data_IF_527445211296
#
_entry.id   IF_527445211296
#
_cell.length_a   1.000
_cell.length_b   1.000
_cell.length_c   1.000
_cell.angle_alpha   90.00
_cell.angle_beta   90.00
_cell.angle_gamma   90.00
#
_symmetry.space_group_name_H-M   'P 1'
#
loop_
_entity.id
_entity.type
_entity.pdbx_description
1 polymer ?
#
# COMPACT_ATOMS: atom_id res chain seq x y z
N UNK A 1 43.53 13.08 -7.71
CA UNK A 1 42.85 12.26 -6.55
C UNK A 1 42.22 12.82 -5.88
N UNK A 2 40.71 12.00 -6.06
CA UNK A 2 39.37 12.04 -5.29
C UNK A 2 39.36 11.55 -4.88
N UNK A 3 38.97 12.69 -3.46
CA UNK A 3 38.85 11.71 -1.94
C UNK A 3 37.92 10.68 -1.96
N UNK A 4 38.22 9.50 -1.36
CA UNK A 4 37.45 8.56 -1.49
C UNK A 4 35.74 8.92 -0.51
N UNK A 5 35.25 9.23 -1.39
CA UNK A 5 33.81 10.05 -0.42
C UNK A 5 33.03 8.88 -0.18
N UNK A 6 32.90 8.47 0.71
CA UNK A 6 32.05 7.99 1.69
C UNK A 6 31.07 7.77 0.90
N UNK A 7 30.50 6.25 0.69
CA UNK A 7 29.40 5.67 -0.33
C UNK A 7 27.94 6.08 0.66
N UNK A 8 27.08 6.76 -0.22
CA UNK A 8 25.87 7.04 1.40
C UNK A 8 25.56 5.47 1.57
N UNK A 9 24.62 5.40 2.84
CA UNK A 9 23.46 4.30 3.09
C UNK A 9 22.26 4.73 1.92
N UNK A 10 21.50 4.09 1.86
CA UNK A 10 19.91 3.72 1.12
C UNK A 10 19.31 3.52 1.64
N UNK A 11 18.14 4.16 1.75
CA UNK A 11 16.63 3.40 2.23
C UNK A 11 15.48 3.80 1.24
N UNK A 12 15.05 3.21 0.03
CA UNK A 12 14.35 3.22 -0.52
C UNK A 12 12.71 3.22 0.15
N UNK A 13 11.69 3.92 0.53
CA UNK A 13 10.57 3.55 1.00
C UNK A 13 9.47 3.97 -0.15
N UNK A 14 8.66 2.61 -0.51
CA UNK A 14 7.58 2.69 -1.54
C UNK A 14 6.44 2.39 -0.59
N UNK A 15 5.59 2.85 -0.86
CA UNK A 15 4.00 2.43 -0.73
C UNK A 15 3.32 2.28 -1.60
N UNK A 16 2.29 1.42 -1.51
CA UNK A 16 1.16 0.82 -2.53
C UNK A 16 0.01 1.73 -2.78
N UNK A 17 -0.19 2.46 -3.78
CA UNK A 17 -0.99 3.17 -4.35
C UNK A 17 -1.58 4.29 -3.09
N UNK A 18 -0.41 4.48 -2.88
CA UNK A 18 -0.24 6.28 -2.37
C UNK A 18 -0.42 7.62 -3.03
N UNK A 19 -1.56 7.70 -2.94
CA UNK A 19 -1.91 9.23 -4.01
C UNK A 19 -1.21 10.37 -2.98
N UNK A 20 -0.77 10.88 -3.84
CA UNK A 20 -0.18 12.49 -3.91
C UNK A 20 -0.68 13.41 -3.20
N UNK A 21 -2.11 13.27 -3.40
CA UNK A 21 -3.07 14.14 -2.95
C UNK A 21 -3.16 14.02 -1.15
N UNK A 22 -3.17 13.04 -0.60
CA UNK A 22 -2.83 12.33 0.72
C UNK A 22 -1.29 12.33 1.38
N UNK A 23 -0.79 13.21 1.28
CA UNK A 23 0.46 13.64 1.24
C UNK A 23 0.47 14.89 1.39
N UNK A 24 0.68 15.20 3.18
CA UNK A 24 0.57 16.75 3.06
C UNK A 24 1.51 17.80 2.59
N UNK A 25 2.57 17.41 2.50
CA UNK A 25 3.31 18.26 2.01
C UNK A 25 3.48 18.99 0.58
N UNK A 26 2.49 18.06 -0.61
CA UNK A 26 2.22 18.13 -1.29
C UNK A 26 0.53 19.90 -1.23
N UNK A 27 0.37 19.66 -0.19
CA UNK A 27 -0.81 20.83 0.17
C UNK A 27 -2.18 20.73 -0.20
N UNK A 28 -3.10 19.53 -0.31
CA UNK A 28 -4.15 19.35 -0.72
C UNK A 28 -4.77 19.30 0.27
N UNK A 29 -6.10 19.83 -0.19
CA UNK A 29 -7.20 19.92 1.23
C UNK A 29 -7.87 18.57 1.82
N UNK A 30 -7.67 17.95 1.39
CA UNK A 30 -7.64 16.15 1.90
C UNK A 30 -6.39 16.29 3.39
N UNK A 31 -5.27 16.34 2.93
CA UNK A 31 -4.20 16.32 3.84
C UNK A 31 -4.41 17.74 4.96
N UNK A 32 -4.95 18.38 5.01
CA UNK A 32 -4.72 19.82 5.79
C UNK A 32 -5.74 18.97 7.26
N UNK A 33 -6.74 17.76 6.92
CA UNK A 33 -7.30 17.56 7.98
C UNK A 33 -6.65 16.37 8.16
N UNK A 34 -6.00 15.61 7.60
CA UNK A 34 -5.13 13.83 7.79
C UNK A 34 -3.78 14.42 7.32
N UNK A 35 -2.65 15.25 8.21
CA UNK A 35 -1.68 15.39 7.76
C UNK A 35 -0.67 14.03 7.40
N UNK A 36 0.96 14.21 7.12
CA UNK A 36 1.38 12.99 7.26
C UNK A 36 2.57 13.72 7.64
N UNK A 37 3.12 14.03 9.07
CA UNK A 37 3.68 14.74 9.75
C UNK A 37 5.54 14.41 9.60
N UNK A 38 5.23 12.77 9.20
CA UNK A 38 6.78 12.53 9.02
C UNK A 38 7.58 12.25 7.87
N UNK A 39 6.47 12.06 6.97
CA UNK A 39 6.90 11.95 5.68
C UNK A 39 6.93 13.59 5.11
N UNK A 40 6.24 14.65 5.61
CA UNK A 40 6.47 15.76 5.17
C UNK A 40 8.29 16.35 6.06
N UNK A 41 8.69 15.75 7.05
CA UNK A 41 9.99 15.89 7.17
C UNK A 41 10.98 15.69 6.30
N UNK A 42 10.81 14.43 5.13
CA UNK A 42 11.43 14.21 4.33
C UNK A 42 11.87 15.31 3.15
N UNK A 43 10.45 15.68 2.97
CA UNK A 43 10.59 17.09 1.86
C UNK A 43 11.29 18.33 2.12
N UNK A 44 11.00 18.51 3.73
CA UNK A 44 11.17 19.70 4.59
C UNK A 44 12.97 19.45 4.68
N UNK A 45 13.73 18.61 4.45
CA UNK A 45 15.44 18.10 4.65
C UNK A 45 15.67 17.58 3.48
N UNK A 46 14.85 17.58 2.29
CA UNK A 46 15.28 16.92 0.88
C UNK A 46 15.09 17.68 0.12
N UNK A 47 14.61 16.78 -0.99
CA UNK A 47 13.55 17.33 -2.17
C UNK A 47 12.11 16.70 -2.66
N UNK A 48 11.54 17.64 -2.62
CA UNK A 48 10.11 17.83 -3.15
C UNK A 48 9.89 17.53 -4.56
N UNK A 49 9.91 16.58 -5.13
CA UNK A 49 9.50 16.30 -6.73
C UNK A 49 7.60 16.78 -6.99
N UNK A 50 7.46 17.81 -7.52
CA UNK A 50 6.18 17.88 -8.51
C UNK A 50 5.87 17.18 -9.26
N UNK A 51 6.72 16.58 -10.02
CA UNK A 51 6.77 16.10 -11.33
C UNK A 51 7.66 14.72 -11.45
N UNK A 52 6.76 13.81 -10.96
CA UNK A 52 7.06 12.23 -11.07
C UNK A 52 6.63 11.50 -12.03
N UNK A 53 6.89 10.32 -12.67
CA UNK A 53 6.10 9.63 -13.42
C UNK A 53 6.77 8.38 -13.64
N UNK A 54 5.49 7.41 -13.99
CA UNK A 54 5.57 6.18 -13.84
C UNK A 54 5.73 5.79 -15.23
N UNK A 55 6.59 4.54 -15.23
CA UNK A 55 6.36 3.95 -16.39
C UNK A 55 5.81 2.72 -16.93
N UNK A 56 5.23 2.14 -15.49
CA UNK A 56 3.73 1.61 -15.86
C UNK A 56 3.09 1.59 -14.30
N UNK A 57 1.74 2.27 -14.02
CA UNK A 57 0.91 1.99 -13.07
C UNK A 57 0.75 0.69 -12.41
N UNK A 58 0.66 -0.23 -12.91
CA UNK A 58 0.40 -1.71 -12.05
C UNK A 58 1.36 -1.87 -11.25
N UNK A 59 1.36 -2.66 -10.44
CA UNK A 59 1.95 -2.96 -9.03
C UNK A 59 3.17 -3.64 -9.53
N UNK A 60 3.12 -5.10 -10.04
CA UNK A 60 4.17 -5.85 -10.54
C UNK A 60 5.23 -5.41 -11.63
N UNK A 61 4.40 -4.94 -12.90
CA UNK A 61 5.07 -4.14 -13.48
C UNK A 61 6.06 -2.64 -13.02
N UNK A 62 5.33 -1.98 -11.97
CA UNK A 62 5.79 -0.96 -11.93
C UNK A 62 7.26 -1.00 -10.94
N UNK A 63 7.11 -2.23 -10.32
CA UNK A 63 8.24 -2.90 -8.88
C UNK A 63 9.31 -3.41 -10.43
N UNK A 64 8.69 -4.03 -11.42
CA UNK A 64 9.93 -4.74 -12.31
C UNK A 64 10.82 -3.46 -13.09
N UNK A 65 10.10 -2.44 -13.25
CA UNK A 65 10.99 -1.59 -13.77
C UNK A 65 11.97 -0.75 -13.08
N UNK A 66 11.00 -0.73 -11.38
CA UNK A 66 11.94 -0.25 -10.25
C UNK A 66 13.56 -1.15 -10.23
N UNK A 67 12.83 -2.52 -9.89
CA UNK A 67 14.23 -3.48 -10.19
C UNK A 67 14.94 -3.10 -11.53
N UNK A 68 14.79 -3.44 -12.58
CA UNK A 68 15.65 -3.33 -13.39
C UNK A 68 16.04 -1.89 -14.31
N UNK A 69 15.71 -1.11 -14.04
CA UNK A 69 15.66 -0.01 -14.63
C UNK A 69 15.38 -0.21 -16.14
N UNK A 70 14.41 -0.60 -16.55
CA UNK A 70 13.75 -0.79 -18.18
C UNK A 70 12.80 -0.77 -17.98
N UNK A 71 12.09 -0.87 -18.88
CA UNK A 71 10.38 0.30 -19.17
C UNK A 71 9.96 -1.51 -19.31
N UNK A 72 8.84 -1.83 -19.21
CA UNK A 72 8.15 -2.93 -19.07
C UNK A 72 8.20 -3.91 -20.28
N UNK A 73 8.30 -3.59 -21.47
CA UNK A 73 8.38 -4.31 -23.47
C UNK A 73 9.60 -4.54 -23.23
N UNK A 74 10.61 -4.13 -22.48
CA UNK A 74 12.12 -4.34 -22.22
C UNK A 74 12.38 -5.28 -21.37
N UNK A 75 11.95 -5.32 -19.92
CA UNK A 75 11.93 -6.22 -18.79
C UNK A 75 10.92 -7.22 -18.86
N UNK A 76 10.00 -7.67 -19.70
CA UNK A 76 8.57 -8.59 -20.16
C UNK A 76 7.39 -8.71 -18.82
N UNK A 77 7.47 -7.59 -17.93
CA UNK A 77 6.78 -7.79 -17.31
C UNK A 77 5.44 -6.21 -17.52
N UNK A 78 4.92 -6.72 -18.09
CA UNK A 78 3.89 -5.58 -19.17
C UNK A 78 2.35 -5.28 -18.06
N UNK A 79 2.31 -6.69 -17.75
CA UNK A 79 1.06 -7.31 -16.47
C UNK A 79 1.38 -7.58 -15.37
N UNK A 80 0.01 -8.00 -14.80
CA UNK A 80 0.24 -8.65 -13.14
C UNK A 80 0.54 -9.87 -13.37
N UNK A 81 -0.06 -10.87 -14.03
CA UNK A 81 -0.16 -12.38 -14.50
C UNK A 81 1.21 -12.70 -15.63
N UNK A 82 2.11 -11.64 -16.24
CA UNK A 82 2.97 -11.90 -16.58
C UNK A 82 4.63 -11.74 -15.75
N UNK A 83 5.71 -12.68 -16.21
CA UNK A 83 6.61 -12.89 -15.30
C UNK A 83 7.61 -11.97 -15.77
N UNK A 84 8.60 -11.58 -15.05
CA UNK A 84 9.70 -10.51 -15.20
C UNK A 84 10.46 -11.52 -16.03
N UNK A 85 11.49 -11.00 -16.82
CA UNK A 85 12.69 -12.06 -17.46
C UNK A 85 14.03 -11.79 -16.53
N UNK A 86 14.07 -12.66 -15.52
CA UNK A 86 15.18 -12.86 -14.45
C UNK A 86 16.51 -13.22 -15.17
N UNK A 87 16.62 -12.91 -16.71
CA UNK A 87 18.24 -13.01 -16.99
C UNK A 87 18.83 -11.35 -17.23
N UNK A 88 17.78 -10.79 -16.50
CA UNK A 88 18.16 -8.91 -16.35
C UNK A 88 18.61 -8.79 -15.69
N UNK A 89 19.84 -7.77 -15.35
CA UNK A 89 20.65 -7.18 -14.68
C UNK A 89 19.17 -6.77 -13.33
N UNK A 90 19.07 -6.79 -12.26
CA UNK A 90 18.63 -5.91 -10.88
C UNK A 90 19.43 -5.44 -10.53
N UNK A 91 19.04 -3.88 -10.12
CA UNK A 91 19.66 -2.73 -9.83
C UNK A 91 20.81 -2.88 -8.00
N UNK A 92 19.66 -4.17 -7.29
CA UNK A 92 20.74 -4.75 -6.50
C UNK A 92 21.58 -5.28 -6.27
N UNK A 93 21.50 -6.06 -7.44
CA UNK A 93 23.16 -6.85 -7.80
C UNK A 93 23.87 -5.84 -8.14
N UNK A 94 23.57 -4.86 -8.74
CA UNK A 94 24.74 -3.36 -9.06
C UNK A 94 25.34 -3.23 -7.89
N UNK A 95 24.34 -2.61 -6.90
CA UNK A 95 24.81 -2.47 -5.77
C UNK A 95 25.52 -3.58 -4.55
N UNK A 96 25.07 -4.71 -4.73
CA UNK A 96 26.36 -5.53 -3.97
C UNK A 96 27.34 -5.46 -4.41
N UNK A 97 27.87 -5.65 -6.27
CA UNK A 97 28.83 -5.24 -6.61
C UNK A 97 29.24 -4.18 -6.58
N UNK A 98 28.98 -2.89 -6.00
CA UNK A 98 29.52 -2.07 -5.34
C UNK A 98 29.71 -1.80 -4.08
N UNK A 99 29.45 -3.30 -3.39
CA UNK A 99 30.16 -3.24 -1.95
C UNK A 99 29.03 -2.94 -0.87
N UNK A 100 27.74 -2.93 -1.31
CA UNK A 100 26.46 -2.23 -0.20
C UNK A 100 26.12 -3.91 0.30
N UNK A 101 25.63 -3.92 1.35
CA UNK A 101 25.02 -4.82 1.78
C UNK A 101 23.27 -4.47 1.65
N UNK A 102 22.53 -5.49 1.30
CA UNK A 102 21.11 -5.06 0.32
C UNK A 102 19.93 -6.10 1.18
N UNK A 103 19.13 -4.96 1.38
CA UNK A 103 18.06 -6.15 2.29
C UNK A 103 16.36 -4.95 0.96
N UNK A 104 15.42 -6.21 1.62
CA UNK A 104 14.51 -6.28 0.89
C UNK A 104 13.61 -6.22 2.32
N UNK A 105 12.37 -5.51 2.64
CA UNK A 105 11.15 -5.76 3.40
C UNK A 105 10.02 -5.80 2.95
N UNK A 106 8.88 -6.34 3.35
CA UNK A 106 7.18 -5.86 2.99
C UNK A 106 7.12 -6.39 1.31
N UNK A 107 6.05 -5.71 0.84
CA UNK A 107 5.08 -6.43 -0.24
C UNK A 107 6.08 -6.40 -1.88
N UNK A 108 6.65 -7.91 -2.24
CA UNK A 108 7.95 -8.07 -3.36
C UNK A 108 6.95 -8.05 -4.13
N UNK A 109 5.69 -8.72 -4.35
CA UNK A 109 4.94 -9.23 -5.45
C UNK A 109 5.14 -9.41 -6.87
N UNK A 110 6.78 -9.70 -7.22
CA UNK A 110 6.98 -10.51 -8.59
C UNK A 110 7.12 -11.68 -8.25
N UNK A 111 6.69 -12.17 -9.67
CA UNK A 111 6.32 -13.59 -9.79
C UNK A 111 8.29 -14.90 -10.06
N UNK A 112 9.06 -14.18 -9.04
CA UNK A 112 10.39 -14.38 -9.12
C UNK A 112 10.97 -14.59 -7.69
N UNK A 113 11.39 -15.59 -7.20
CA UNK A 113 12.63 -15.03 -6.14
C UNK A 113 13.11 -13.91 -6.07
N UNK A 114 13.66 -13.04 -4.78
CA UNK A 114 14.28 -11.51 -4.99
C UNK A 114 15.94 -12.06 -5.28
N UNK A 115 16.25 -11.09 -6.14
CA UNK A 115 17.59 -11.12 -6.89
C UNK A 115 18.14 -10.39 -6.67
N UNK A 116 19.96 -10.49 -6.13
CA UNK A 116 20.06 -9.29 -5.90
C UNK A 116 20.18 -8.89 -3.80
N UNK A 117 19.65 -9.87 -3.12
CA UNK A 117 19.13 -9.24 -2.12
C UNK A 117 20.28 -9.83 -1.02
N UNK A 118 21.00 -9.55 -0.09
CA UNK A 118 21.65 -10.38 1.10
C UNK A 118 20.43 -11.07 2.15
N UNK A 119 19.45 -10.17 1.88
CA UNK A 119 18.19 -10.00 3.27
C UNK A 119 17.05 -10.11 2.49
N UNK A 120 16.04 -10.92 2.55
CA UNK A 120 14.58 -10.31 2.52
C UNK A 120 14.07 -11.10 3.59
N UNK A 121 12.66 -10.26 3.72
CA UNK A 121 11.83 -10.74 4.53
C UNK A 121 10.21 -9.95 4.05
N UNK A 122 9.45 -10.71 3.04
CA UNK A 122 8.75 -10.37 1.96
C UNK A 122 7.71 -10.94 2.72
N UNK A 123 6.33 -10.38 2.03
CA UNK A 123 5.07 -10.51 1.92
C UNK A 123 4.45 -11.67 1.47
N UNK A 124 4.02 -12.46 0.95
CA UNK A 124 3.07 -13.69 0.42
C UNK A 124 1.99 -12.50 -0.69
N UNK A 125 2.56 -12.78 -2.67
CA UNK A 125 1.96 -11.96 -2.62
C UNK A 125 1.26 -10.37 -2.85
N UNK A 126 0.08 -10.11 -2.66
CA UNK A 126 -0.45 -8.78 -2.26
C UNK A 126 -0.50 -8.72 -1.24
N UNK A 127 0.40 -9.17 0.29
CA UNK A 127 -0.32 -9.55 1.26
C UNK A 127 -1.88 -9.05 2.09
N UNK A 128 -1.88 -9.27 3.00
CA UNK A 128 -2.52 -9.00 3.99
C UNK A 128 -2.39 -7.92 5.30
N UNK A 129 -3.34 -7.45 5.16
CA UNK A 129 -3.16 -6.41 6.42
C UNK A 129 -3.17 -6.90 8.03
N UNK A 130 -3.64 -7.96 8.22
CA UNK A 130 -3.61 -8.60 9.50
C UNK A 130 -2.94 -9.58 9.52
N UNK A 131 -2.24 -9.85 10.39
CA UNK A 131 -1.24 -11.07 10.75
C UNK A 131 -0.86 -11.89 9.67
N UNK A 132 -0.13 -10.94 8.17
CA UNK A 132 0.06 -11.53 7.20
C UNK A 132 1.37 -12.57 7.51
N UNK A 133 1.50 -13.61 5.98
CA UNK A 133 2.31 -14.19 5.40
C UNK A 133 3.44 -13.58 4.89
N UNK A 134 4.66 -13.81 5.55
CA UNK A 134 6.21 -13.69 5.25
C UNK A 134 6.72 -15.03 5.31
N UNK A 135 7.84 -14.55 3.70
CA UNK A 135 8.90 -15.71 3.41
C UNK A 135 10.09 -14.61 3.57
N UNK A 136 11.18 -15.48 4.26
CA UNK A 136 12.46 -15.10 4.40
C UNK A 136 13.62 -15.24 3.52
N UNK A 137 14.83 -14.58 4.36
CA UNK A 137 16.09 -15.19 2.84
C UNK A 137 16.54 -16.58 3.55
N UNK A 138 16.68 -17.31 2.64
CA UNK A 138 16.56 -19.46 2.22
C UNK A 138 15.79 -19.76 2.22
N UNK A 139 14.07 -19.29 2.53
CA UNK A 139 13.32 -20.06 2.63
C UNK A 139 12.28 -19.54 1.57
N UNK A 140 12.76 -19.04 0.32
CA UNK A 140 11.50 -18.69 -0.61
C UNK A 140 10.48 -19.49 -0.95
N UNK A 141 9.09 -19.16 -1.20
CA UNK A 141 7.80 -19.95 -1.40
C UNK A 141 7.86 -20.88 0.34
N UNK A 142 7.88 -20.73 0.84
CA UNK A 142 7.84 -21.14 2.54
C UNK A 142 7.07 -19.64 2.74
N UNK A 143 6.08 -19.82 3.28
CA UNK A 143 5.56 -18.40 3.92
C UNK A 143 4.96 -18.92 5.35
N UNK A 144 5.52 -18.48 6.39
CA UNK A 144 4.54 -18.29 7.48
C UNK A 144 4.24 -16.79 7.88
N UNK A 145 2.77 -17.80 9.23
CA UNK A 145 2.30 -16.23 9.21
C UNK A 145 3.09 -15.55 10.29
N UNK A 146 3.02 -14.20 10.27
CA UNK A 146 3.08 -13.69 11.53
C UNK A 146 2.07 -12.63 12.09
N UNK A 147 2.07 -12.22 13.54
CA UNK A 147 0.85 -11.76 14.34
C UNK A 147 1.39 -10.35 14.72
N UNK A 148 0.36 -9.44 13.80
CA UNK A 148 0.70 -7.76 13.58
C UNK A 148 -0.24 -7.65 12.79
N UNK A 149 0.22 -6.41 12.50
CA UNK A 149 -0.53 -5.25 11.62
C UNK A 149 1.10 -5.57 10.59
N UNK A 150 0.77 -5.60 9.28
CA UNK A 150 1.37 -5.14 7.94
C UNK A 150 2.32 -4.40 8.04
N UNK A 151 2.09 -3.25 8.52
CA UNK A 151 2.95 -1.96 8.10
C UNK A 151 3.97 -2.24 9.51
N UNK A 152 3.27 -2.36 10.45
CA UNK A 152 3.98 -2.43 11.90
C UNK A 152 5.14 -3.47 11.41
N UNK A 153 4.67 -4.49 11.44
CA UNK A 153 5.54 -5.75 11.34
C UNK A 153 6.74 -5.43 10.01
N UNK A 154 6.08 -4.79 8.92
CA UNK A 154 7.14 -4.56 7.59
C UNK A 154 8.31 -3.41 8.26
N UNK A 155 7.92 -2.21 9.51
CA UNK A 155 8.88 -1.45 9.71
C UNK A 155 9.66 -2.17 10.88
N UNK A 156 9.33 -2.89 11.93
CA UNK A 156 9.92 -4.00 12.69
C UNK A 156 11.01 -4.79 11.85
N UNK A 157 11.04 -5.53 10.67
CA UNK A 157 11.68 -6.10 9.56
C UNK A 157 12.99 -5.41 9.49
N UNK A 158 12.51 -3.81 8.63
CA UNK A 158 13.40 -3.21 8.83
C UNK A 158 14.42 -2.65 9.57
N UNK A 159 13.82 -2.34 10.71
CA UNK A 159 14.70 -2.30 11.97
C UNK A 159 15.27 -3.21 12.17
N UNK A 160 15.47 -4.98 11.85
CA UNK A 160 15.78 -5.66 12.51
C UNK A 160 16.95 -5.91 11.74
N UNK A 161 17.15 -5.25 10.14
CA UNK A 161 18.01 -5.66 9.00
C UNK A 161 19.25 -4.32 9.56
N UNK A 162 18.26 -3.20 9.74
CA UNK A 162 19.20 -1.99 10.27
C UNK A 162 20.05 -2.13 11.49
N UNK A 163 19.86 -3.18 12.22
CA UNK A 163 20.29 -3.14 13.57
C UNK A 163 21.48 -4.32 13.77
N UNK A 164 21.32 -5.15 12.54
CA UNK A 164 22.08 -6.59 12.87
C UNK A 164 22.89 -6.62 11.42
N UNK A 165 23.11 -5.31 10.35
CA UNK A 165 23.63 -5.02 9.16
C UNK A 165 25.35 -5.18 9.21
N UNK A 166 26.11 -5.57 8.61
CA UNK A 166 27.36 -5.23 8.68
C UNK A 166 27.96 -3.36 8.85
N UNK A 167 28.14 -2.96 9.77
CA UNK A 167 28.42 -1.65 10.23
C UNK A 167 29.62 -1.15 9.29
N UNK A 168 30.11 -1.49 9.01
CA UNK A 168 31.29 -1.14 7.71
C UNK A 168 31.32 -0.93 6.84
N UNK A 169 29.75 -1.68 6.24
CA UNK A 169 29.34 -1.47 4.85
C UNK A 169 28.32 -0.60 4.94
N UNK A 170 28.65 -0.01 3.92
CA UNK A 170 26.64 1.00 3.37
C UNK A 170 25.71 -0.31 3.44
N UNK A 171 24.73 0.22 3.26
CA UNK A 171 23.45 -0.35 3.09
C UNK A 171 22.65 0.12 2.04
N UNK A 172 21.93 -0.92 0.98
CA UNK A 172 20.59 -0.14 0.51
C UNK A 172 19.27 -1.10 0.80
N UNK A 173 18.91 -0.78 1.55
CA UNK A 173 17.01 -1.06 1.91
C UNK A 173 16.23 -0.73 1.19
N UNK A 174 15.26 -1.60 0.60
CA UNK A 174 13.93 -1.02 0.37
C UNK A 174 13.14 -1.77 1.04
N UNK A 175 11.98 -0.57 1.62
CA UNK A 175 11.48 -1.20 2.68
C UNK A 175 9.80 -0.55 2.07
N UNK A 176 9.09 -1.51 1.53
CA UNK A 176 7.71 -1.70 0.32
C UNK A 176 6.77 -2.19 0.85
N UNK A 177 5.67 -1.14 1.64
CA UNK A 177 4.91 -1.36 2.56
C UNK A 177 3.46 -1.65 1.54
N UNK A 178 2.79 -2.88 1.69
CA UNK A 178 1.12 -2.55 1.11
C UNK A 178 0.51 -1.89 1.24
N UNK A 179 0.23 -0.77 2.24
CA UNK A 179 -0.39 0.35 2.55
C UNK A 179 -0.05 0.98 1.36
N UNK A 180 -1.24 1.81 0.99
CA UNK A 180 -2.33 2.14 1.52
C UNK A 180 -3.29 1.48 0.16
N UNK A 181 -3.21 0.01 -0.11
CA UNK A 181 -3.75 -0.56 -1.32
C UNK A 181 -5.35 -0.52 -0.38
N UNK A 182 -5.85 -1.08 -1.57
CA UNK A 182 -7.07 -1.32 -1.45
C UNK A 182 -7.43 -2.91 -0.73
N UNK A 183 -7.90 -3.53 0.17
CA UNK A 183 -9.04 -2.84 0.71
C UNK A 183 -9.09 -2.50 1.93
N UNK A 184 -8.94 -1.61 2.51
CA UNK A 184 -8.32 -0.24 2.99
C UNK A 184 -8.42 -0.57 4.93
N UNK A 185 -7.98 -1.52 5.31
CA UNK A 185 -8.01 -2.14 6.64
C UNK A 185 -6.77 -1.54 7.84
N UNK A 186 -7.50 -0.16 8.64
CA UNK A 186 -6.26 0.13 9.01
C UNK A 186 -5.96 -0.78 10.33
N UNK A 187 -4.75 0.07 11.05
CA UNK A 187 -4.57 -0.71 12.31
C UNK A 187 -4.94 -0.64 13.68
N UNK A 188 -5.47 -1.16 14.17
CA UNK A 188 -6.38 -1.34 15.48
C UNK A 188 -6.66 -0.09 16.26
N UNK A 189 -5.45 0.75 16.65
CA UNK A 189 -5.06 1.93 17.29
C UNK A 189 -5.61 3.26 16.32
N UNK A 190 -6.08 3.15 14.52
CA UNK A 190 -6.22 4.39 13.89
C UNK A 190 -7.67 3.91 13.02
N UNK A 191 -8.23 2.71 13.67
CA UNK A 191 -9.84 2.66 13.11
C UNK A 191 -10.60 3.17 13.89
N UNK A 192 -11.32 4.25 12.74
CA UNK A 192 -12.11 5.21 13.25
C UNK A 192 -11.35 6.77 13.65
N UNK A 193 -10.80 6.64 13.44
CA UNK A 193 -9.42 8.00 14.24
C UNK A 193 -9.95 9.21 12.85
N UNK A 194 -10.28 8.97 11.82
CA UNK A 194 -11.25 10.40 11.22
C UNK A 194 -12.69 10.39 11.27
N UNK A 195 -13.55 9.86 11.92
CA UNK A 195 -14.50 9.72 12.14
C UNK A 195 -15.70 10.93 12.72
N UNK A 196 -16.48 11.30 11.69
CA UNK A 196 -17.21 12.38 12.19
C UNK A 196 -16.40 13.83 11.25
N UNK A 197 -14.96 13.52 10.73
CA UNK A 197 -14.20 14.26 9.62
C UNK A 197 -15.08 14.58 8.31
N UNK A 198 -15.67 15.90 8.15
CA UNK A 198 -15.89 15.79 6.60
C UNK A 198 -15.10 16.40 5.70
N UNK A 199 -14.26 15.13 4.54
CA UNK A 199 -13.99 15.41 3.76
C UNK A 199 -13.85 16.04 2.61
N UNK A 200 -13.61 16.97 2.50
CA UNK A 200 -14.02 17.96 0.76
C UNK A 200 -14.00 17.33 -0.28
N UNK A 201 -15.15 17.15 -1.22
CA UNK A 201 -15.20 16.66 -2.49
C UNK A 201 -14.31 17.09 -3.43
N UNK A 202 -13.68 16.04 -4.20
CA UNK A 202 -13.07 16.88 -5.38
C UNK A 202 -13.82 17.66 -6.45
N UNK A 203 -13.16 18.87 -6.44
CA UNK A 203 -13.88 19.54 -7.92
C UNK A 203 -14.42 18.71 -8.93
N UNK A 204 -13.47 17.42 -9.64
CA UNK A 204 -14.21 16.59 -10.64
C UNK A 204 -15.18 15.15 -9.83
N UNK A 205 -15.08 14.97 -8.62
CA UNK A 205 -16.50 13.93 -7.75
C UNK A 205 -16.82 13.92 -8.79
N UNK A 206 -17.93 14.66 -9.14
CA UNK A 206 -19.13 14.86 -10.51
C UNK A 206 -18.53 14.53 -11.76
N UNK A 207 -17.28 14.16 -12.25
CA UNK A 207 -16.89 14.24 -13.56
C UNK A 207 -17.54 13.34 -14.39
N UNK A 208 -18.49 13.57 -15.28
CA UNK A 208 -18.59 12.81 -16.42
C UNK A 208 -18.00 12.29 -17.61
N UNK A 209 -16.63 12.97 -17.27
CA UNK A 209 -15.50 12.73 -18.58
C UNK A 209 -15.73 12.95 -20.34
N UNK A 210 -16.89 13.82 -20.51
CA UNK A 210 -17.20 14.03 -21.70
C UNK A 210 -16.56 14.67 -22.32
N UNK A 211 -15.57 15.44 -22.05
CA UNK A 211 -13.59 16.07 -22.64
C UNK A 211 -12.98 14.89 -22.61
N UNK A 212 -12.94 13.63 -22.03
CA UNK A 212 -12.18 12.51 -22.23
C UNK A 212 -11.65 11.48 -22.76
N UNK A 213 -10.35 10.98 -23.61
CA UNK A 213 -10.64 10.01 -24.09
C UNK A 213 -11.57 8.58 -24.00
N UNK A 214 -11.39 7.41 -24.79
CA UNK A 214 -12.26 6.22 -24.58
C UNK A 214 -12.00 5.59 -23.15
N UNK A 215 -11.24 5.66 -22.62
CA UNK A 215 -10.08 4.95 -21.74
C UNK A 215 -10.63 4.99 -20.60
N UNK A 216 -11.11 6.55 -20.24
CA UNK A 216 -11.21 7.49 -19.59
C UNK A 216 -12.96 7.20 -18.54
N UNK A 217 -13.71 7.47 -20.01
CA UNK A 217 -14.83 7.44 -19.71
C UNK A 217 -15.40 5.59 -20.28
N UNK A 218 -14.77 4.54 -20.11
CA UNK A 218 -15.35 2.95 -19.78
C UNK A 218 -14.18 2.39 -18.82
N UNK A 219 -13.34 3.40 -17.98
CA UNK A 219 -12.46 2.74 -16.37
C UNK A 219 -13.48 2.34 -15.31
N UNK A 220 -13.18 1.40 -14.55
CA UNK A 220 -14.56 0.69 -13.66
C UNK A 220 -13.61 1.36 -12.29
N UNK A 221 -13.31 3.02 -12.12
CA UNK A 221 -12.60 2.60 -10.83
C UNK A 221 -13.77 4.11 -10.44
N UNK A 222 -14.90 4.16 -10.55
CA UNK A 222 -15.76 5.25 -10.14
C UNK A 222 -16.55 4.80 -8.90
N UNK A 223 -16.15 5.85 -7.65
CA UNK A 223 -16.57 5.84 -6.43
C UNK A 223 -18.11 5.09 -6.44
N UNK A 224 -18.63 6.13 -7.12
CA UNK A 224 -20.19 5.70 -7.05
C UNK A 224 -20.71 4.42 -7.48
N UNK A 225 -20.15 3.36 -8.74
CA UNK A 225 -20.42 2.55 -9.22
C UNK A 225 -19.85 1.05 -9.20
N UNK A 226 -18.14 1.64 -9.25
CA UNK A 226 -17.39 0.53 -9.04
C UNK A 226 -16.67 -0.06 -7.63
N UNK A 227 -17.02 1.10 -6.17
CA UNK A 227 -16.75 0.79 -5.02
C UNK A 227 -18.07 -0.50 -4.59
N UNK A 228 -17.62 -1.55 -4.00
CA UNK A 228 -18.08 -2.60 -3.35
C UNK A 228 -18.27 -2.29 -1.99
N UNK A 229 -19.68 -2.19 -1.46
CA UNK A 229 -20.41 -2.05 -0.15
C UNK A 229 -19.65 -3.32 0.65
N UNK A 230 -19.56 -4.42 0.30
CA UNK A 230 -19.28 -5.14 1.05
C UNK A 230 -18.10 -5.29 1.37
N UNK A 231 -17.46 -5.14 0.50
CA UNK A 231 -15.28 -5.53 0.27
C UNK A 231 -14.61 -4.17 0.78
N UNK A 232 -15.18 -3.41 0.15
CA UNK A 232 -14.58 -1.80 0.55
C UNK A 232 -15.24 -1.14 1.69
N UNK A 233 -16.55 -0.98 1.90
CA UNK A 233 -17.42 -1.08 2.86
C UNK A 233 -17.11 -1.41 4.39
N UNK A 234 -17.25 -2.75 4.07
CA UNK A 234 -17.07 -3.72 4.78
C UNK A 234 -18.32 -4.28 5.59
N UNK A 235 -19.22 -4.09 5.00
CA UNK A 235 -20.59 -4.56 5.19
C UNK A 235 -21.28 -5.52 4.88
N UNK A 236 -20.85 -6.64 5.18
CA UNK A 236 -20.99 -8.04 5.14
C UNK A 236 -22.43 -8.63 5.40
N UNK A 237 -23.42 -7.78 5.92
CA UNK A 237 -24.74 -7.63 5.74
C UNK A 237 -25.47 -7.46 4.73
N UNK A 238 -24.64 -7.10 3.71
CA UNK A 238 -25.60 -6.90 2.36
C UNK A 238 -25.08 -8.53 1.60
N UNK A 239 -24.72 -9.55 2.03
CA UNK A 239 -24.87 -10.47 1.29
C UNK A 239 -25.90 -10.84 0.43
N UNK A 240 -26.02 -11.01 -0.67
CA UNK A 240 -26.63 -11.54 -1.58
C UNK A 240 -26.15 -12.79 -2.26
N UNK A 241 -26.93 -14.06 -1.50
CA UNK A 241 -26.40 -15.17 -2.04
C UNK A 241 -26.81 -15.91 -3.41
N UNK A 242 -27.60 -15.27 -4.17
CA UNK A 242 -27.75 -15.19 -5.68
C UNK A 242 -26.99 -14.59 -6.61
N UNK A 243 -26.12 -13.62 -6.07
CA UNK A 243 -25.15 -13.02 -6.72
C UNK A 243 -23.79 -13.34 -6.89
N UNK A 244 -23.14 -13.59 -7.96
CA UNK A 244 -21.44 -14.26 -7.92
C UNK A 244 -20.72 -13.05 -7.12
N UNK A 245 -21.04 -11.63 -7.46
CA UNK A 245 -19.74 -10.74 -7.34
C UNK A 245 -20.13 -10.35 -5.83
N UNK A 246 -21.36 -10.54 -4.87
CA UNK A 246 -21.84 -10.20 -3.75
C UNK A 246 -20.87 -11.21 -2.78
N UNK A 247 -21.11 -12.93 -3.46
CA UNK A 247 -20.38 -13.65 -2.61
C UNK A 247 -18.91 -13.42 -3.24
N UNK A 248 -18.49 -13.32 -3.95
CA UNK A 248 -16.78 -12.97 -4.21
C UNK A 248 -16.32 -11.61 -2.88
N UNK A 249 -16.92 -10.75 -3.27
CA UNK A 249 -16.91 -9.79 -2.04
C UNK A 249 -16.80 -10.02 -0.79
N UNK A 250 -17.96 -10.92 -0.80
CA UNK A 250 -18.29 -11.59 0.70
C UNK A 250 -16.83 -12.43 1.26
N UNK A 251 -16.59 -13.40 0.12
CA UNK A 251 -15.34 -14.39 0.36
C UNK A 251 -14.16 -13.48 0.74
N UNK A 252 -14.07 -12.50 -0.01
CA UNK A 252 -12.48 -11.22 0.06
C UNK A 252 -12.69 -10.90 1.54
N UNK A 253 -13.41 -10.35 1.95
CA UNK A 253 -14.26 -9.42 3.39
C UNK A 253 -13.53 -10.79 4.21
N UNK A 254 -14.02 -11.73 4.36
CA UNK A 254 -14.06 -12.78 5.45
C UNK A 254 -12.47 -13.20 4.98
N UNK A 255 -12.18 -13.29 4.48
CA UNK A 255 -10.62 -13.51 4.15
C UNK A 255 -9.49 -12.82 4.87
N UNK A 256 -10.16 -11.59 5.10
CA UNK A 256 -9.35 -10.67 5.73
C UNK A 256 -9.83 -10.43 7.41
N UNK A 257 -11.06 -10.89 7.61
CA UNK A 257 -11.57 -10.58 8.90
C UNK A 257 -11.45 -11.95 9.86
N UNK A 258 -11.32 -13.36 8.72
CA UNK A 258 -10.70 -14.20 9.66
C UNK A 258 -9.33 -14.84 9.95
N UNK A 259 -8.20 -13.62 9.45
CA UNK A 259 -7.14 -13.84 9.55
C UNK A 259 -6.88 -12.69 11.37
N UNK A 260 -7.81 -11.97 12.03
CA UNK A 260 -7.72 -11.23 12.94
C UNK A 260 -7.70 -11.97 13.91
N UNK A 261 -6.87 -11.66 15.59
CA UNK A 261 -7.53 -11.87 16.58
C UNK A 261 -8.56 -12.03 17.09
N UNK A 262 -8.87 -12.47 18.57
CA UNK A 262 -10.18 -11.61 18.54
C UNK A 262 -10.34 -10.39 18.99
N UNK A 263 -8.88 -10.21 19.44
CA UNK A 263 -8.81 -8.66 20.31
C UNK A 263 -8.76 -7.61 19.13
N UNK A 264 -8.39 -7.79 17.73
CA UNK A 264 -8.22 -7.38 16.83
C UNK A 264 -9.97 -7.06 15.74
N UNK A 265 -10.37 -8.46 15.91
CA UNK A 265 -11.61 -8.37 15.69
C UNK A 265 -12.79 -7.54 16.41
N UNK A 266 -12.72 -7.75 17.98
CA UNK A 266 -13.31 -6.49 18.78
C UNK A 266 -13.05 -5.09 18.63
N UNK A 267 -11.86 -4.76 18.41
CA UNK A 267 -11.62 -3.29 17.78
C UNK A 267 -12.29 -3.01 16.39
N UNK A 268 -12.32 -3.79 15.49
CA UNK A 268 -13.02 -3.65 14.40
C UNK A 268 -14.63 -3.82 14.66
N UNK A 269 -14.66 -4.64 15.48
CA UNK A 269 -16.26 -5.14 15.41
C UNK A 269 -17.07 -3.69 16.29
N UNK A 270 -16.37 -3.15 16.99
CA UNK A 270 -16.69 -1.80 17.87
C UNK A 270 -16.82 -1.02 16.96
N UNK A 271 -16.06 -0.45 15.86
CA UNK A 271 -16.46 0.54 15.43
C UNK A 271 -17.39 0.57 13.71
N UNK A 272 -17.20 -0.94 13.22
CA UNK A 272 -17.75 -1.03 11.94
C UNK A 272 -18.99 -1.40 11.81
N UNK A 273 -19.74 -2.37 12.97
CA UNK A 273 -20.79 -2.79 13.32
C UNK A 273 -22.44 -1.30 13.42
N UNK A 274 -21.75 -0.51 14.31
CA UNK A 274 -22.58 -0.14 14.65
C UNK A 274 -22.57 1.41 13.56
N UNK A 275 -21.54 1.37 12.29
CA UNK A 275 -21.77 2.70 11.22
C UNK A 275 -22.52 1.55 10.25
N UNK A 276 -22.46 0.51 9.97
CA UNK A 276 -23.09 -0.35 9.28
C UNK A 276 -24.60 -0.45 9.27
N UNK A 277 -24.72 -0.85 10.68
CA UNK A 277 -26.34 -0.79 10.99
C UNK A 277 -27.10 0.37 10.72
N UNK A 278 -26.29 1.55 10.85
CA UNK A 278 -26.64 3.44 10.64
C UNK A 278 -26.89 3.19 8.94
N UNK A 279 -25.60 2.67 8.25
CA UNK A 279 -26.01 2.73 6.92
C UNK A 279 -27.04 2.31 6.46
N UNK A 280 -27.57 0.50 6.67
CA UNK A 280 -28.39 -0.08 6.33
C UNK A 280 -29.95 0.58 6.71
N UNK A 281 -29.69 1.34 7.67
CA UNK A 281 -31.20 1.77 8.69
C UNK A 281 -31.41 3.20 7.09
N UNK A 282 -30.40 4.11 7.09
CA UNK A 282 -30.25 4.94 6.13
C UNK A 282 -30.74 4.86 4.89
N UNK A 283 -30.87 4.07 4.06
CA UNK A 283 -31.23 3.19 2.84
C UNK A 283 -30.72 4.52 1.90
N UNK A 284 -29.52 4.98 1.60
CA UNK A 284 -29.31 5.75 0.97
C UNK A 284 -29.03 5.68 -0.69
N UNK A 285 -29.12 6.13 -1.31
CA UNK A 285 -29.28 6.43 -2.67
C UNK A 285 -29.10 7.24 -3.83
N UNK A 286 -28.28 6.79 -4.82
CA UNK A 286 -27.79 8.16 -6.16
C UNK A 286 -26.76 8.99 -5.43
N UNK A 287 -26.62 10.07 -5.32
CA UNK A 287 -25.71 10.93 -5.05
C UNK A 287 -25.54 10.83 -3.30
N UNK A 288 -26.66 10.96 -2.57
CA UNK A 288 -26.11 10.61 -1.09
C UNK A 288 -25.26 9.49 -0.97
N UNK A 289 -25.50 8.07 -1.43
CA UNK A 289 -24.77 7.03 -1.33
C UNK A 289 -23.41 7.19 -1.83
N UNK A 290 -23.22 8.27 -3.27
CA UNK A 290 -21.78 8.39 -3.62
C UNK A 290 -21.28 9.31 -2.50
N UNK A 291 -21.85 10.40 -1.93
CA UNK A 291 -20.82 11.31 -1.08
C UNK A 291 -20.37 10.05 0.64
N UNK A 292 -21.65 9.22 0.67
CA UNK A 292 -21.62 8.51 1.73
C UNK A 292 -20.34 8.01 1.62
N UNK A 293 -19.57 6.90 0.11
CA UNK A 293 -19.16 6.26 -0.19
C UNK A 293 -17.50 6.92 -0.08
N UNK A 294 -17.25 8.22 -0.67
CA UNK A 294 -16.20 9.14 -0.59
C UNK A 294 -16.06 9.36 0.84
N UNK A 295 -16.89 9.34 1.50
CA UNK A 295 -16.28 9.92 2.95
C UNK A 295 -15.81 8.90 3.88
N UNK A 296 -16.57 7.47 3.88
CA UNK A 296 -15.93 6.62 4.22
C UNK A 296 -14.48 6.25 3.93
N UNK A 297 -14.61 5.90 2.78
CA UNK A 297 -13.61 6.10 1.82
C UNK A 297 -12.22 6.22 2.44
N UNK A 298 -12.09 7.55 2.10
CA UNK A 298 -11.23 8.74 2.78
C UNK A 298 -10.92 8.78 4.03
N UNK A 299 -11.83 8.77 5.15
CA UNK A 299 -11.52 8.07 6.31
C UNK A 299 -10.52 6.83 6.48
N UNK A 300 -11.39 5.63 5.69
CA UNK A 300 -10.18 4.60 6.26
C UNK A 300 -8.98 4.54 5.42
N UNK A 301 -8.50 5.15 4.49
CA UNK A 301 -7.49 5.41 3.35
C UNK A 301 -6.65 6.21 4.80
N UNK A 302 -7.45 6.97 4.74
CA UNK A 302 -6.09 8.09 5.61
C UNK A 302 -5.39 7.70 7.29
N UNK A 303 -6.89 7.00 7.28
CA UNK A 303 -6.31 6.05 8.86
C UNK A 303 -5.45 4.57 8.44
N UNK A 304 -4.99 4.37 7.06
CA UNK A 304 -4.14 3.05 6.71
C UNK A 304 -2.94 4.01 6.37
N UNK A 305 -2.91 5.42 5.91
CA UNK A 305 -1.86 6.01 5.56
C UNK A 305 -1.04 6.77 7.19
N UNK A 306 -1.64 6.61 8.00
CA UNK A 306 -1.06 7.08 9.31
C UNK A 306 -0.48 6.19 9.69
N UNK A 307 -0.77 4.59 9.76
CA UNK A 307 0.45 3.98 9.94
C UNK A 307 1.70 3.76 9.17
N UNK A 308 1.68 4.27 7.86
CA UNK A 308 3.01 4.65 6.66
C UNK A 308 3.62 5.51 7.50
N UNK A 309 2.89 6.53 7.96
CA UNK A 309 3.48 7.76 8.17
C UNK A 309 4.38 7.98 9.29
N UNK A 310 3.86 6.87 10.43
CA UNK A 310 4.36 6.29 11.74
C UNK A 310 5.76 5.20 11.24
N UNK A 311 5.36 4.59 10.11
CA UNK A 311 6.58 3.97 9.84
C UNK A 311 7.47 4.62 9.13
N UNK A 312 7.45 6.05 8.46
CA UNK A 312 8.76 6.60 8.01
C UNK A 312 9.34 7.40 8.95
N UNK A 313 8.50 7.87 10.44
CA UNK A 313 8.99 8.39 11.60
C UNK A 313 10.13 7.24 12.43
N UNK A 314 9.86 6.22 12.17
CA UNK A 314 10.51 5.17 12.93
C UNK A 314 11.91 4.52 12.37
N UNK A 315 11.84 5.37 11.17
CA UNK A 315 12.82 4.51 9.85
C UNK A 315 13.90 5.56 9.67
N UNK A 316 13.55 6.97 10.52
CA UNK A 316 14.21 8.34 9.89
C UNK A 316 14.90 8.97 11.45
#
# INVERSE_FOLDING_TARGET
LAQDAARPNILYIMCDDHAMQAISAYGSPISKLAPTPNIDRLAQRGMLFRNCFVENSLSTPSRACLMTGLYSHQNGQRQLAEGIDTTKTFVPELMQKAGYETGIVGKWHMMCKPKGFDYYHILDGQGKYYNPNFCTTGNYGKYKQEMGYATTLTTKHAIEFLDNRQKDKPFCLYVHHKAPHRNWFAEPKHIGMYDGVDFPLPKTFWDNYENRGSAAKTQKMNIEKDMELILDFKIPELLDTSDVESMSSYSGLMGELGRMTAAQRMAWDKYYMPRNRRFIEAKLSGKELAVWKYQNYIRDYMSVIASVDESVGQLM
#
